data_IF_552520864201
#
_entry.id   IF_552520864201
#
_cell.length_a   1.000
_cell.length_b   1.000
_cell.length_c   1.000
_cell.angle_alpha   90.00
_cell.angle_beta   90.00
_cell.angle_gamma   90.00
#
_symmetry.space_group_name_H-M   'P 1'
#
loop_
_entity.id
_entity.type
_entity.pdbx_description
1 polymer ?
#
# COMPACT_ATOMS: atom_id res chain seq x y z
N UNK A 1 -8.16 -2.43 -20.13
CA UNK A 1 -7.36 -2.79 -19.52
C UNK A 1 -7.36 -2.93 -17.63
N UNK A 2 -7.06 -4.08 -17.10
CA UNK A 2 -7.48 -3.47 -15.97
C UNK A 2 -5.83 -3.25 -15.52
N UNK A 3 -5.47 -2.43 -14.49
CA UNK A 3 -4.30 -1.80 -13.90
C UNK A 3 -3.88 -2.82 -13.29
N UNK A 4 -2.82 -2.93 -13.15
CA UNK A 4 -1.75 -4.14 -12.56
C UNK A 4 -1.45 -3.91 -11.24
N UNK A 5 -2.27 -4.26 -9.97
CA UNK A 5 -2.67 -3.86 -8.74
C UNK A 5 -1.44 -4.15 -7.87
N UNK A 6 -0.56 -3.06 -7.34
CA UNK A 6 0.70 -3.23 -6.95
C UNK A 6 0.24 -3.65 -4.95
N UNK A 7 1.04 -4.15 -4.32
CA UNK A 7 1.17 -4.47 -3.11
C UNK A 7 2.26 -3.87 -2.36
N UNK A 8 2.24 -3.50 -0.86
CA UNK A 8 3.05 -3.15 0.50
C UNK A 8 2.59 -3.72 1.72
N UNK A 9 3.84 -4.10 2.24
CA UNK A 9 3.02 -4.45 3.68
C UNK A 9 4.24 -3.21 4.79
N UNK A 10 3.23 -3.14 5.47
CA UNK A 10 3.94 -1.63 6.68
C UNK A 10 4.75 -2.45 7.19
N UNK A 11 5.95 -1.78 7.34
CA UNK A 11 7.08 -2.14 7.99
C UNK A 11 7.47 -1.07 8.85
N UNK A 12 6.90 0.08 8.94
CA UNK A 12 7.28 1.30 9.52
C UNK A 12 5.87 1.96 10.04
N UNK A 13 5.61 2.99 10.98
CA UNK A 13 4.38 3.76 10.74
C UNK A 13 4.89 4.82 11.75
N UNK A 14 6.19 4.98 12.06
CA UNK A 14 6.22 6.26 13.03
C UNK A 14 5.89 7.38 12.73
N UNK A 15 5.00 8.20 13.21
CA UNK A 15 4.31 9.63 12.56
C UNK A 15 3.09 9.63 12.53
N UNK A 16 2.51 7.85 12.24
CA UNK A 16 1.05 7.36 12.13
C UNK A 16 0.77 6.31 12.66
N UNK A 17 0.91 6.19 13.39
CA UNK A 17 -0.06 5.15 14.34
C UNK A 17 -1.08 4.87 14.35
N UNK A 18 -2.20 6.17 13.83
CA UNK A 18 -3.60 6.01 13.49
C UNK A 18 -3.91 5.71 12.24
N UNK A 19 -2.89 5.83 11.30
CA UNK A 19 -3.17 5.56 10.06
C UNK A 19 -2.61 4.78 9.30
N UNK A 20 -1.02 3.88 10.05
CA UNK A 20 -0.92 2.71 9.36
C UNK A 20 -0.50 1.84 10.66
N UNK A 21 -0.78 0.42 10.21
CA UNK A 21 -0.87 -0.15 10.87
C UNK A 21 0.18 -1.42 10.43
N UNK A 22 0.97 -2.05 11.30
CA UNK A 22 2.28 -2.45 10.81
C UNK A 22 1.87 -3.53 10.72
N UNK A 23 2.63 -3.98 9.79
CA UNK A 23 2.15 -5.70 9.04
C UNK A 23 0.94 -6.19 8.68
N UNK A 24 0.77 -5.05 8.31
CA UNK A 24 -0.67 -4.81 7.27
C UNK A 24 -0.23 -4.81 6.22
N UNK A 25 -1.23 -5.68 5.12
CA UNK A 25 -0.89 -5.07 3.14
C UNK A 25 -2.12 -3.97 2.77
N UNK A 26 -1.44 -3.22 2.12
CA UNK A 26 -2.00 -1.78 1.55
C UNK A 26 -1.66 -2.38 -0.13
N UNK A 27 -2.72 -1.98 -0.69
CA UNK A 27 -2.54 -1.31 -2.15
C UNK A 27 -1.93 -0.71 -2.32
N UNK A 28 -0.95 -0.52 -3.17
CA UNK A 28 -0.17 0.57 -3.65
C UNK A 28 -0.25 1.37 -4.85
N UNK A 29 -0.66 2.20 -5.61
CA UNK A 29 -1.01 3.08 -6.49
C UNK A 29 0.36 3.74 -7.17
N UNK A 30 0.11 3.16 -8.05
CA UNK A 30 1.54 3.78 -9.27
C UNK A 30 1.48 5.37 -9.51
N UNK A 31 2.49 5.88 -8.36
CA UNK A 31 2.37 7.40 -8.62
C UNK A 31 4.03 7.50 -8.92
N UNK A 32 4.12 7.90 -10.29
CA UNK A 32 5.81 8.28 -11.02
C UNK A 32 6.38 9.90 -10.61
N UNK A 33 4.88 10.86 -9.82
CA UNK A 33 6.04 11.78 -9.08
C UNK A 33 6.18 11.58 -7.92
N UNK A 34 5.23 10.84 -7.24
CA UNK A 34 5.57 10.51 -5.70
C UNK A 34 7.08 9.94 -5.30
N UNK A 35 7.31 8.60 -6.54
CA UNK A 35 7.81 8.38 -6.46
C UNK A 35 9.80 8.29 -6.66
N UNK A 36 9.61 9.79 -7.67
CA UNK A 36 10.74 10.67 -7.63
C UNK A 36 11.07 11.09 -6.33
N UNK A 37 10.07 11.38 -5.44
CA UNK A 37 10.22 12.41 -4.11
C UNK A 37 10.34 11.39 -2.98
N UNK A 38 10.57 9.71 -3.50
CA UNK A 38 10.60 8.83 -2.05
C UNK A 38 9.18 8.73 -1.59
N UNK A 39 8.10 9.16 -1.84
CA UNK A 39 6.80 8.67 -1.24
C UNK A 39 5.84 7.32 -2.18
N UNK A 40 5.35 6.87 -1.92
CA UNK A 40 4.25 5.99 -2.45
C UNK A 40 2.63 5.97 -1.95
N UNK A 41 2.38 5.98 -2.93
CA UNK A 41 0.41 5.89 -2.61
C UNK A 41 -0.27 4.73 -2.63
N UNK A 42 -0.62 4.91 -1.19
CA UNK A 42 -1.87 3.66 -0.99
C UNK A 42 -2.97 4.17 -0.97
N UNK A 43 -3.80 2.87 -0.75
CA UNK A 43 -5.34 2.80 -0.76
C UNK A 43 -5.00 2.45 0.81
N UNK A 44 -6.65 2.82 1.76
CA UNK A 44 -6.62 2.87 2.95
C UNK A 44 -7.73 1.66 3.31
N UNK A 45 -8.61 1.64 4.57
CA UNK A 45 -9.62 1.21 4.42
C UNK A 45 -10.92 1.89 3.63
N UNK A 46 -11.08 3.24 3.94
CA UNK A 46 -11.95 3.81 3.43
C UNK A 46 -12.46 3.82 1.87
N UNK A 47 -10.99 3.15 1.13
CA UNK A 47 -11.16 3.01 -0.56
C UNK A 47 -10.28 4.09 -1.06
N UNK A 48 -9.86 5.82 0.24
CA UNK A 48 -9.08 6.92 -0.24
C UNK A 48 -7.41 7.03 -0.30
N UNK A 49 -7.00 7.64 -1.22
CA UNK A 49 -5.58 7.41 -1.38
C UNK A 49 -4.99 8.27 -0.64
N UNK A 50 -3.75 8.18 -0.04
CA UNK A 50 -2.79 8.83 0.75
C UNK A 50 -1.05 8.38 0.27
N UNK A 51 -0.77 9.35 0.62
CA UNK A 51 0.99 9.21 0.55
C UNK A 51 1.26 9.44 1.42
N UNK A 52 2.68 8.10 1.88
CA UNK A 52 3.85 8.20 2.86
C UNK A 52 4.74 7.90 2.59
N UNK A 53 6.27 7.77 2.83
CA UNK A 53 7.54 7.42 2.67
C UNK A 53 7.45 5.95 2.39
N UNK A 54 8.25 5.81 1.13
CA UNK A 54 8.27 4.41 0.76
C UNK A 54 8.77 4.04 1.01
N UNK A 55 9.95 4.05 2.18
CA UNK A 55 10.45 3.27 3.00
C UNK A 55 9.63 2.70 3.83
N UNK A 56 8.55 3.07 4.26
CA UNK A 56 7.58 2.63 5.03
C UNK A 56 7.22 1.15 4.94
N UNK A 57 7.01 0.57 3.29
CA UNK A 57 6.31 -0.38 2.65
C UNK A 57 7.31 -1.29 2.04
N UNK A 58 7.40 -2.58 2.51
CA UNK A 58 8.29 -3.49 1.61
C UNK A 58 7.06 -3.86 0.67
N UNK A 59 8.25 -3.89 -0.70
CA UNK A 59 7.04 -4.12 -1.59
C UNK A 59 6.79 -5.84 -1.55
N UNK A 60 5.51 -6.63 -1.96
CA UNK A 60 5.01 -8.14 -2.29
C UNK A 60 4.45 -8.24 -3.46
N UNK A 61 4.63 -9.36 -4.02
CA UNK A 61 4.19 -10.13 -4.78
C UNK A 61 2.98 -11.32 -4.29
N UNK A 62 1.94 -10.95 -4.29
CA UNK A 62 0.83 -11.51 -4.08
C UNK A 62 0.32 -12.84 -4.87
N UNK A 63 0.09 -14.08 -5.28
CA UNK A 63 -0.49 -14.98 -5.59
C UNK A 63 -2.12 -14.65 -5.85
N UNK A 64 -2.82 -14.63 -7.38
CA UNK A 64 -4.04 -14.51 -7.35
C UNK A 64 -5.18 -14.42 -6.11
N UNK A 65 -4.40 -15.78 -5.62
CA UNK A 65 -5.61 -16.27 -4.02
C UNK A 65 -5.21 -15.23 -2.97
N UNK A 66 -4.32 -14.72 -3.00
CA UNK A 66 -4.01 -13.61 -1.64
C UNK A 66 -4.45 -12.41 -2.42
N UNK A 67 -4.39 -11.65 -3.32
CA UNK A 67 -4.88 -10.70 -3.71
C UNK A 67 -6.38 -10.98 -3.42
N UNK A 68 -7.32 -11.46 -4.09
CA UNK A 68 -8.78 -11.88 -3.65
C UNK A 68 -8.96 -11.67 -2.43
N UNK A 69 -7.91 -12.39 -1.51
CA UNK A 69 -8.71 -12.42 0.10
C UNK A 69 -8.09 -10.85 0.49
N UNK A 70 -7.15 -10.52 0.46
CA UNK A 70 -6.61 -9.03 0.68
C UNK A 70 -7.74 -8.16 0.54
N UNK A 71 -8.29 -7.94 -1.15
CA UNK A 71 -9.24 -6.98 -1.22
C UNK A 71 -10.89 -7.51 -1.26
N UNK A 72 -10.81 -8.44 -0.13
CA UNK A 72 -12.50 -9.14 0.09
C UNK A 72 -12.22 -8.56 1.71
N UNK A 73 -11.11 -8.59 2.04
CA UNK A 73 -11.38 -8.21 3.85
C UNK A 73 -11.76 -6.31 3.88
N UNK A 74 -12.75 -6.20 4.07
CA UNK A 74 -13.70 -5.12 4.22
C UNK A 74 -13.61 -4.89 5.54
#
# INVERSE_FOLDING_TARGET
>A
MAARKSFGVCVQNEGYPASLELRKIYEVVADTESAKLGYVRIIDESGEDHLYPAKYFAPIDLTPALKRAVLAAE
#
